data_IF_455156376683
#
_entry.id   IF_455156376683
#
_cell.length_a   1.000
_cell.length_b   1.000
_cell.length_c   1.000
_cell.angle_alpha   90.00
_cell.angle_beta   90.00
_cell.angle_gamma   90.00
#
_symmetry.space_group_name_H-M   'P 1'
#
loop_
_entity.id
_entity.type
_entity.pdbx_description
1 polymer ?
#
# COMPACT_ATOMS: atom_id res chain seq x y z
N UNK A 1 4.04 -16.14 1.05
CA UNK A 1 2.89 -16.76 2.25
C UNK A 1 1.42 -16.23 1.62
N UNK A 2 0.15 -17.01 1.84
CA UNK A 2 -0.74 -16.17 1.96
C UNK A 2 -1.28 -16.20 3.40
N UNK A 3 0.09 -16.34 4.90
CA UNK A 3 -0.81 -16.19 5.84
C UNK A 3 -1.75 -14.87 6.16
N UNK A 4 -1.05 -13.75 5.94
CA UNK A 4 -2.29 -12.75 6.23
C UNK A 4 -3.09 -12.02 4.99
N UNK A 5 -3.53 -12.54 4.17
CA UNK A 5 -4.05 -12.44 2.62
C UNK A 5 -5.64 -11.98 3.60
N UNK A 6 -6.06 -12.01 4.38
CA UNK A 6 -7.22 -12.26 4.94
C UNK A 6 -7.34 -10.74 5.27
N UNK A 7 -6.73 -10.52 6.11
CA UNK A 7 -6.46 -9.14 6.82
C UNK A 7 -5.78 -7.95 5.88
N UNK A 8 -4.60 -8.44 4.94
CA UNK A 8 -4.19 -7.96 3.61
C UNK A 8 -5.05 -7.20 3.37
N UNK A 9 -5.79 -8.11 2.20
CA UNK A 9 -6.86 -7.64 1.29
C UNK A 9 -8.31 -7.20 1.00
N UNK A 10 -9.03 -6.08 0.63
CA UNK A 10 -10.03 -6.19 0.28
C UNK A 10 -10.86 -6.93 -0.45
N UNK A 11 -12.12 -8.26 -0.15
CA UNK A 11 -12.42 -9.25 -0.55
C UNK A 11 -12.85 -8.77 -1.96
N UNK A 12 -13.43 -8.22 -2.26
CA UNK A 12 -14.33 -7.00 -3.68
C UNK A 12 -13.17 -7.24 -4.33
N UNK A 13 -11.83 -7.04 -3.67
CA UNK A 13 -10.72 -6.86 -4.99
C UNK A 13 -10.03 -8.32 -4.85
N UNK A 14 -9.93 -8.90 -3.96
CA UNK A 14 -9.81 -10.16 -3.89
C UNK A 14 -10.31 -10.93 -4.71
N UNK A 15 -11.41 -10.92 -4.80
CA UNK A 15 -12.80 -11.71 -5.40
C UNK A 15 -12.37 -11.50 -7.19
N UNK A 16 -12.05 -9.71 -7.16
CA UNK A 16 -12.15 -9.78 -8.84
C UNK A 16 -10.41 -10.15 -9.40
N UNK A 17 -9.51 -10.42 -8.30
CA UNK A 17 -8.17 -10.68 -8.64
C UNK A 17 -8.34 -12.09 -9.01
N UNK A 18 -8.60 -12.93 -8.01
CA UNK A 18 -9.06 -14.75 -8.25
C UNK A 18 -10.06 -14.32 -9.85
N UNK A 19 -10.73 -14.02 -9.85
CA UNK A 19 -11.43 -13.98 -11.38
C UNK A 19 -10.96 -13.75 -12.61
N UNK A 20 -9.69 -12.97 -12.52
CA UNK A 20 -8.38 -12.36 -13.37
C UNK A 20 -9.39 -11.28 -13.76
N UNK A 21 -10.04 -10.53 -12.90
CA UNK A 21 -11.04 -9.31 -13.63
C UNK A 21 -9.79 -7.94 -13.52
N UNK A 22 -9.12 -8.51 -12.74
CA UNK A 22 -7.93 -7.19 -11.91
C UNK A 22 -6.90 -6.87 -13.85
N UNK A 23 -7.21 -6.39 -14.37
CA UNK A 23 -6.48 -5.73 -16.07
C UNK A 23 -5.09 -5.43 -15.37
N UNK A 24 -4.94 -4.51 -14.38
CA UNK A 24 -3.49 -4.04 -14.10
C UNK A 24 -2.66 -5.40 -13.91
N UNK A 25 -1.50 -5.18 -13.99
CA UNK A 25 -0.28 -5.97 -13.24
C UNK A 25 0.29 -5.30 -12.05
N UNK A 26 0.24 -5.58 -10.94
CA UNK A 26 0.62 -5.30 -9.97
C UNK A 26 2.18 -5.25 -9.33
N UNK A 27 2.80 -6.18 -10.33
CA UNK A 27 3.65 -6.59 -10.49
C UNK A 27 4.41 -6.78 -11.77
N UNK A 28 4.78 -5.79 -12.30
CA UNK A 28 5.39 -6.26 -13.69
C UNK A 28 6.58 -6.58 -13.79
N UNK A 29 7.30 -6.73 -13.01
CA UNK A 29 9.09 -7.09 -12.58
C UNK A 29 8.73 -8.52 -12.72
N UNK A 30 7.67 -9.20 -12.37
CA UNK A 30 7.64 -10.68 -11.93
C UNK A 30 7.13 -11.68 -13.62
N UNK A 31 7.86 -12.05 -14.47
CA UNK A 31 7.50 -12.91 -15.40
C UNK A 31 6.22 -14.29 -15.12
N UNK A 32 6.44 -14.85 -14.21
CA UNK A 32 5.12 -15.59 -13.39
C UNK A 32 3.85 -15.10 -13.49
N UNK A 33 2.26 -14.96 -13.81
CA UNK A 33 1.43 -14.83 -13.46
C UNK A 33 0.23 -15.74 -12.55
N UNK A 34 -0.08 -15.30 -11.27
CA UNK A 34 -0.95 -15.96 -11.09
C UNK A 34 -2.10 -16.42 -11.63
N UNK A 35 -2.61 -17.71 -11.84
CA UNK A 35 -3.75 -18.62 -12.08
C UNK A 35 -5.10 -17.85 -11.68
N UNK A 36 -5.73 -17.55 -12.61
CA UNK A 36 -7.52 -17.18 -12.04
C UNK A 36 -8.17 -18.75 -11.80
N UNK A 37 -9.20 -18.49 -10.98
CA UNK A 37 -9.62 -19.58 -10.34
C UNK A 37 -11.50 -18.91 -10.19
N UNK A 38 -11.60 -18.55 -11.30
CA UNK A 38 -13.15 -17.62 -11.57
C UNK A 38 -14.36 -18.63 -10.60
N UNK A 39 -14.51 -19.86 -11.18
CA UNK A 39 -15.10 -20.81 -10.47
C UNK A 39 -15.70 -21.17 -8.89
N UNK A 40 -14.33 -20.33 -8.28
CA UNK A 40 -13.80 -20.56 -6.73
C UNK A 40 -13.69 -19.29 -5.73
N UNK A 41 -13.63 -18.25 -6.93
CA UNK A 41 -13.08 -16.75 -6.44
C UNK A 41 -13.95 -15.89 -5.19
N UNK A 42 -15.27 -16.19 -5.10
CA UNK A 42 -16.17 -15.31 -4.10
C UNK A 42 -15.69 -16.57 -3.07
N UNK A 43 -16.10 -17.79 -2.75
CA UNK A 43 -15.82 -18.89 -1.55
C UNK A 43 -14.32 -18.97 -1.01
N UNK A 44 -13.41 -18.81 -2.09
CA UNK A 44 -12.32 -17.89 -1.29
C UNK A 44 -11.66 -17.04 -0.77
N UNK A 45 -12.10 -15.62 -1.16
CA UNK A 45 -12.09 -14.28 -0.93
C UNK A 45 -12.46 -14.40 0.13
N UNK A 46 -14.22 -14.72 0.21
CA UNK A 46 -14.97 -14.82 1.59
C UNK A 46 -14.43 -16.17 2.78
N UNK A 47 -14.09 -17.10 2.62
CA UNK A 47 -13.17 -18.13 3.23
C UNK A 47 -11.72 -17.29 3.84
N UNK A 48 -10.73 -16.50 2.89
CA UNK A 48 -10.01 -15.99 3.36
C UNK A 48 -9.76 -14.64 3.80
N UNK A 49 -10.87 -14.32 4.02
CA UNK A 49 -11.10 -12.98 5.09
C UNK A 49 -11.57 -13.48 6.35
N UNK A 50 -12.51 -14.29 6.49
CA UNK A 50 -13.12 -14.84 7.41
C UNK A 50 -12.31 -15.70 8.87
N UNK A 51 -10.70 -16.38 7.55
CA UNK A 51 -9.99 -16.96 8.04
C UNK A 51 -8.93 -15.80 9.25
N UNK A 52 -9.65 -14.52 9.18
CA UNK A 52 -8.71 -13.35 9.87
C UNK A 52 -9.63 -12.79 10.74
N UNK A 53 -10.80 -13.23 10.48
CA UNK A 53 -12.19 -12.40 11.37
C UNK A 53 -12.75 -11.20 11.19
N UNK A 54 -12.93 -11.28 9.83
CA UNK A 54 -12.97 -10.12 8.71
C UNK A 54 -14.22 -10.38 8.14
N UNK A 55 -15.22 -9.42 7.79
CA UNK A 55 -16.08 -9.28 7.06
C UNK A 55 -15.80 -9.28 5.54
N UNK A 56 -16.67 -10.65 4.88
CA UNK A 56 -16.69 -10.88 3.36
C UNK A 56 -17.20 -10.19 2.79
N UNK A 57 -17.61 -9.15 3.22
CA UNK A 57 -18.35 -7.73 2.54
C UNK A 57 -17.43 -7.00 2.45
N UNK A 58 -17.27 -5.61 1.35
CA UNK A 58 -16.20 -4.96 1.47
C UNK A 58 -16.84 -3.41 2.30
N UNK A 59 -16.12 -3.08 3.24
CA UNK A 59 -16.50 -1.44 3.09
C UNK A 59 -15.95 -0.50 2.40
N UNK A 60 -16.96 0.54 2.14
CA UNK A 60 -16.46 1.83 0.96
C UNK A 60 -15.40 2.07 1.23
N UNK A 61 -14.83 2.61 0.50
CA UNK A 61 -13.21 3.18 0.73
C UNK A 61 -13.75 4.26 0.89
N UNK A 62 -12.86 5.15 2.03
CA UNK A 62 -13.66 6.31 3.02
C UNK A 62 -12.37 7.57 1.72
N UNK A 63 -13.29 9.17 1.72
CA UNK A 63 -12.91 9.97 1.17
C UNK A 63 -11.18 10.18 1.86
N UNK A 64 -10.68 10.61 1.47
CA UNK A 64 -9.15 11.40 2.02
C UNK A 64 -9.60 12.66 2.60
N UNK A 65 -8.98 12.75 3.92
CA UNK A 65 -8.69 14.01 4.42
C UNK A 65 -7.61 14.50 3.67
N UNK A 66 -7.94 16.14 2.96
CA UNK A 66 -7.54 16.62 2.22
C UNK A 66 -6.22 17.08 2.56
N UNK A 67 -6.11 17.57 3.99
CA UNK A 67 -4.99 18.57 4.94
C UNK A 67 -4.08 17.42 5.37
N UNK A 68 -4.49 16.09 5.69
CA UNK A 68 -3.89 15.00 5.84
C UNK A 68 -3.45 14.38 4.76
N UNK A 69 -3.78 14.39 3.40
CA UNK A 69 -3.49 13.66 2.36
C UNK A 69 -2.10 14.62 1.60
N UNK A 70 -2.16 16.08 1.77
CA UNK A 70 -1.32 16.86 1.37
C UNK A 70 0.32 16.64 2.48
N UNK A 71 0.32 16.37 3.73
CA UNK A 71 0.97 16.07 4.86
C UNK A 71 1.73 14.36 4.00
N UNK A 72 0.78 13.56 3.88
CA UNK A 72 0.80 12.27 3.23
C UNK A 72 1.69 12.42 1.76
N UNK A 73 1.49 13.50 1.11
CA UNK A 73 2.06 13.31 -0.30
C UNK A 73 4.26 14.05 0.34
N UNK A 74 3.88 15.06 1.00
CA UNK A 74 5.18 15.47 1.57
C UNK A 74 5.78 14.37 2.49
N UNK A 75 5.53 13.54 2.60
CA UNK A 75 6.13 11.97 3.69
C UNK A 75 6.29 11.55 2.55
N UNK A 76 5.85 10.90 1.34
CA UNK A 76 5.81 9.75 0.72
C UNK A 76 7.24 10.65 -0.28
N UNK A 77 7.71 12.24 -0.60
CA UNK A 77 8.62 12.59 -1.46
C UNK A 77 9.89 12.05 -0.99
N UNK A 78 10.51 12.12 -1.78
CA UNK A 78 11.74 12.65 -1.84
C UNK A 78 12.96 13.30 -1.53
N UNK A 79 12.02 15.01 -1.36
CA UNK A 79 12.90 15.89 -1.00
C UNK A 79 12.45 16.35 0.61
N UNK A 80 11.60 15.75 0.89
CA UNK A 80 11.21 16.37 2.21
C UNK A 80 10.84 14.86 3.32
N UNK A 81 10.31 13.64 3.03
CA UNK A 81 9.93 12.62 3.10
C UNK A 81 10.74 11.40 3.37
N UNK A 82 10.12 10.34 3.29
CA UNK A 82 10.71 8.53 3.38
C UNK A 82 11.69 8.69 2.27
N UNK A 83 11.02 9.27 1.24
CA UNK A 83 11.51 8.94 0.08
C UNK A 83 11.46 7.56 -0.47
N UNK A 84 9.85 7.28 -0.63
CA UNK A 84 9.21 6.16 -0.80
C UNK A 84 8.92 5.40 -2.39
N UNK A 85 9.41 6.91 -2.89
CA UNK A 85 9.01 6.70 -4.53
C UNK A 85 10.57 6.25 -4.97
N UNK A 86 11.59 5.78 -4.00
CA UNK A 86 13.03 5.39 -4.61
C UNK A 86 12.29 3.31 -4.76
N UNK A 87 11.68 3.49 -4.56
CA UNK A 87 10.82 1.72 -4.14
C UNK A 87 9.62 1.13 -4.83
N UNK A 88 8.81 2.98 -4.74
CA UNK A 88 7.37 2.46 -5.34
C UNK A 88 7.04 3.33 -6.56
N UNK A 89 6.53 3.19 -7.31
CA UNK A 89 6.05 3.50 -8.68
C UNK A 89 5.13 4.55 -8.53
N UNK A 90 4.60 5.64 -8.96
CA UNK A 90 3.42 6.21 -9.13
C UNK A 90 3.31 6.95 -10.24
N UNK A 91 1.46 5.96 -10.44
CA UNK A 91 1.27 6.32 -12.48
C UNK A 91 2.82 5.90 -13.11
N UNK A 92 2.84 6.61 -13.98
CA UNK A 92 3.99 5.78 -15.32
C UNK A 92 5.13 6.84 -14.67
N UNK A 93 5.28 7.14 -12.84
CA UNK A 93 6.88 8.17 -12.28
C UNK A 93 7.38 6.20 -11.71
N UNK A 94 8.29 5.72 -12.52
CA UNK A 94 8.75 5.20 -12.46
C UNK A 94 9.64 4.83 -11.09
N UNK A 95 9.37 4.05 -10.17
CA UNK A 95 10.60 3.57 -8.55
C UNK A 95 12.25 3.62 -9.64
N UNK A 96 13.22 4.78 -8.51
CA UNK A 96 14.69 5.41 -8.65
C UNK A 96 15.58 3.99 -8.66
N UNK A 97 14.78 2.87 -7.66
CA UNK A 97 16.03 2.70 -7.46
C UNK A 97 15.85 0.43 -7.22
N UNK A 98 14.93 0.16 -8.68
CA UNK A 98 14.41 -0.93 -8.81
C UNK A 98 14.91 -2.30 -8.47
N UNK A 99 16.21 -2.09 -8.12
CA UNK A 99 17.41 -3.17 -8.17
C UNK A 99 17.41 -4.27 -7.20
N UNK A 100 17.14 -3.75 -5.92
CA UNK A 100 16.94 -4.82 -4.63
C UNK A 100 15.20 -5.15 -4.41
N UNK A 101 14.30 -4.65 -5.01
CA UNK A 101 12.79 -5.09 -4.98
C UNK A 101 11.90 -3.59 -5.24
N UNK A 102 11.53 -3.89 -6.08
CA UNK A 102 10.40 -3.25 -6.58
C UNK A 102 9.13 -3.27 -5.55
N UNK A 103 8.67 -1.61 -5.16
CA UNK A 103 7.41 -2.05 -4.73
C UNK A 103 6.04 -1.83 -5.66
N UNK A 104 4.58 -1.63 -5.12
CA UNK A 104 3.80 -1.89 -5.72
C UNK A 104 3.38 -0.26 -5.89
N UNK A 105 2.76 -0.11 -7.22
CA UNK A 105 2.40 1.28 -7.57
C UNK A 105 1.21 2.27 -6.58
N UNK A 106 1.62 3.30 -6.39
CA UNK A 106 0.67 3.39 -5.19
C UNK A 106 -0.43 4.44 -5.40
N UNK A 107 -0.88 4.25 -6.20
CA UNK A 107 -2.07 4.65 -7.22
C UNK A 107 -3.52 3.58 -6.81
N UNK A 108 -2.58 2.19 -7.07
CA UNK A 108 -3.50 0.80 -6.66
C UNK A 108 -3.99 0.30 -5.28
N UNK A 109 -2.88 1.17 -4.36
CA UNK A 109 -2.54 0.58 -2.62
C UNK A 109 -4.09 0.32 -2.21
N UNK A 110 -4.81 1.78 -1.77
CA UNK A 110 -5.90 2.05 -1.69
C UNK A 110 -7.05 0.78 -2.13
N UNK A 111 -7.16 0.98 -3.30
CA UNK A 111 -8.21 -0.06 -3.81
C UNK A 111 -8.19 -1.66 -3.33
N UNK A 112 -6.79 -1.72 -2.87
CA UNK A 112 -6.54 -3.46 -2.43
C UNK A 112 -6.80 -3.53 -1.36
N UNK A 113 -5.70 -2.41 -0.19
CA UNK A 113 -5.18 -3.20 0.91
C UNK A 113 -6.30 -2.57 2.14
N UNK A 114 -6.36 -2.99 3.20
CA UNK A 114 -7.61 -2.77 3.95
C UNK A 114 -6.76 -1.78 4.94
N UNK A 115 -7.47 -0.53 5.66
CA UNK A 115 -6.55 0.53 5.94
C UNK A 115 -5.57 0.20 7.72
N UNK A 116 -6.36 -1.23 8.12
CA UNK A 116 -5.53 -1.35 9.48
C UNK A 116 -4.75 -2.26 8.96
N UNK A 117 -4.05 -2.66 8.03
CA UNK A 117 -3.11 -3.70 7.22
C UNK A 117 -2.22 -2.89 7.01
N UNK A 118 -2.49 -1.46 5.99
CA UNK A 118 -1.54 -0.82 5.61
C UNK A 118 -0.92 0.23 6.73
N UNK A 119 -1.42 0.53 7.88
CA UNK A 119 -0.88 1.12 9.06
C UNK A 119 0.04 0.21 9.86
N UNK A 120 -0.42 -1.26 9.82
CA UNK A 120 0.46 -2.35 10.23
C UNK A 120 1.69 -2.64 9.98
N UNK A 121 1.37 -2.36 8.68
CA UNK A 121 2.88 -3.20 7.80
C UNK A 121 3.81 -1.64 7.54
N UNK A 122 3.19 -0.14 7.54
CA UNK A 122 4.16 0.97 7.83
C UNK A 122 4.75 1.17 9.01
N UNK A 123 4.28 0.55 10.07
CA UNK A 123 5.01 1.21 11.29
C UNK A 123 5.69 0.17 11.46
N UNK A 124 5.61 -1.45 11.33
CA UNK A 124 6.91 -2.00 11.55
C UNK A 124 6.74 -3.54 10.54
N UNK A 125 7.38 -3.37 8.88
CA UNK A 125 6.82 -3.72 7.98
C UNK A 125 7.52 -5.60 8.60
N UNK A 126 8.53 -5.61 9.25
CA UNK A 126 9.66 -6.57 9.57
C UNK A 126 9.03 -7.90 10.34
N UNK A 127 7.77 -7.28 10.99
CA UNK A 127 7.07 -8.04 11.87
C UNK A 127 6.00 -8.75 11.15
N UNK A 128 5.71 -8.30 10.04
CA UNK A 128 4.64 -8.81 8.80
C UNK A 128 5.22 -9.99 8.08
N UNK A 129 6.49 -9.11 7.57
CA UNK A 129 7.30 -10.18 6.73
C UNK A 129 8.62 -9.66 7.07
N UNK A 130 9.32 -10.83 7.88
CA UNK A 130 10.47 -10.83 7.76
C UNK A 130 11.44 -11.15 6.79
N UNK A 131 11.04 -10.95 5.28
CA UNK A 131 11.66 -11.29 4.48
C UNK A 131 11.58 -9.69 3.27
N UNK A 132 10.79 -8.77 4.07
CA UNK A 132 10.34 -7.30 3.42
C UNK A 132 11.74 -6.55 3.16
N UNK A 133 11.63 -5.64 1.56
CA UNK A 133 12.83 -4.67 2.13
C UNK A 133 12.14 -3.64 2.80
N UNK A 134 11.11 -3.19 2.85
CA UNK A 134 10.94 -1.81 3.38
C UNK A 134 11.70 -1.75 4.64
N UNK A 135 11.43 -0.40 4.68
CA UNK A 135 12.61 0.22 6.00
C UNK A 135 11.44 -0.05 6.87
N UNK A 136 11.93 -0.44 8.60
CA UNK A 136 11.14 0.42 9.61
C UNK A 136 11.45 2.18 9.84
N UNK A 137 10.69 2.64 9.60
CA UNK A 137 10.82 4.53 9.74
C UNK A 137 10.77 4.54 11.13
N UNK A 138 10.19 3.98 12.29
CA UNK A 138 9.89 4.51 13.12
C UNK A 138 11.10 3.78 14.20
N UNK A 139 10.92 4.50 15.51
CA UNK A 139 12.05 3.47 16.54
C UNK A 139 11.28 2.73 17.59
N UNK A 140 11.40 2.21 18.81
CA UNK A 140 10.53 1.86 19.68
C UNK A 140 9.43 2.35 20.65
N UNK A 141 9.57 3.42 20.22
CA UNK A 141 8.35 4.51 20.85
C UNK A 141 7.44 4.46 20.08
N UNK A 142 7.74 4.80 18.85
CA UNK A 142 6.89 4.80 17.45
C UNK A 142 6.90 6.25 16.45
N UNK A 143 8.47 6.84 16.99
CA UNK A 143 8.60 8.03 16.84
C UNK A 143 9.73 8.06 15.38
N UNK A 144 9.82 9.34 14.14
CA UNK A 144 10.33 9.01 13.28
C UNK A 144 10.82 10.22 13.26
N UNK A 145 11.96 9.99 12.53
CA UNK A 145 13.39 11.23 12.39
C UNK A 145 12.38 12.24 11.69
N UNK A 146 11.84 11.91 11.08
CA UNK A 146 11.14 13.78 10.34
C UNK A 146 10.28 14.49 11.09
N UNK A 147 10.73 14.60 12.22
CA UNK A 147 9.68 15.60 13.22
C UNK A 147 9.31 17.02 12.49
N UNK A 148 9.78 17.58 11.70
CA UNK A 148 9.02 18.47 10.80
C UNK A 148 7.79 18.57 10.55
N UNK A 149 7.51 17.45 10.08
CA UNK A 149 5.86 16.88 9.96
C UNK A 149 5.32 15.71 10.93
N UNK A 150 4.40 16.65 11.76
CA UNK A 150 3.34 16.16 12.42
C UNK A 150 4.25 15.77 13.96
N UNK A 151 5.62 16.34 14.22
CA UNK A 151 6.12 15.97 15.54
C UNK A 151 6.74 14.85 15.42
N UNK A 152 6.98 14.17 14.34
CA UNK A 152 7.84 12.61 14.06
C UNK A 152 6.83 12.08 14.81
N UNK A 153 5.33 11.97 15.09
CA UNK A 153 4.38 11.24 15.56
C UNK A 153 4.35 10.19 14.46
N UNK A 154 4.47 8.62 14.85
CA UNK A 154 4.80 7.64 13.90
C UNK A 154 2.78 7.44 12.84
N UNK A 155 2.68 7.10 14.05
CA UNK A 155 1.04 7.14 13.96
C UNK A 155 0.04 7.83 13.19
N UNK A 156 0.74 9.18 13.46
CA UNK A 156 -0.11 10.32 12.75
C UNK A 156 0.36 10.65 11.15
N UNK A 157 1.78 10.17 11.29
CA UNK A 157 2.21 10.15 9.73
C UNK A 157 2.00 9.12 8.79
N UNK A 158 1.99 8.27 9.05
CA UNK A 158 1.48 6.59 8.73
C UNK A 158 -0.02 7.29 8.38
N UNK A 159 -0.71 7.79 9.18
CA UNK A 159 -1.95 8.01 8.95
C UNK A 159 -2.39 9.21 7.45
N UNK A 160 -1.32 10.28 7.54
CA UNK A 160 -1.02 11.27 6.63
C UNK A 160 -0.99 10.64 5.03
N UNK A 161 -0.02 9.57 5.73
CA UNK A 161 0.23 9.12 4.03
C UNK A 161 -0.61 8.04 3.51
N UNK A 162 -1.78 7.21 4.47
CA UNK A 162 -2.72 6.72 4.13
C UNK A 162 -3.94 7.48 3.56
N UNK A 163 -4.40 8.42 3.96
CA UNK A 163 -4.74 9.53 2.94
C UNK A 163 -4.31 10.11 1.73
N UNK A 164 -3.28 10.25 1.43
CA UNK A 164 -2.63 10.53 0.79
C UNK A 164 -2.62 9.12 -0.82
N UNK A 165 -2.53 7.84 -0.10
CA UNK A 165 -2.98 6.66 -0.89
C UNK A 165 -4.31 6.21 -1.11
N UNK A 166 -5.47 7.13 -0.40
CA UNK A 166 -6.70 7.24 -0.79
C UNK A 166 -7.34 7.82 -2.06
N UNK A 167 -6.81 8.97 -1.71
CA UNK A 167 -6.69 9.75 -3.68
C UNK A 167 -6.52 8.90 -4.90
N UNK A 168 -5.85 7.63 -4.34
CA UNK A 168 -5.80 6.09 -5.81
C UNK A 168 -5.56 6.87 -7.19
N UNK A 169 -6.03 6.61 -7.79
CA UNK A 169 -5.71 7.10 -9.46
C UNK A 169 -6.00 8.47 -9.89
N UNK A 170 -6.39 9.35 -8.81
CA UNK A 170 -6.29 10.47 -8.73
C UNK A 170 -5.05 11.65 -8.17
N UNK A 171 -4.13 10.68 -7.65
CA UNK A 171 -2.93 11.27 -7.39
C UNK A 171 -1.87 11.73 -8.50
N UNK A 172 -1.48 12.85 -8.40
CA UNK A 172 -0.85 13.44 -9.45
C UNK A 172 0.60 12.89 -9.54
N UNK A 173 1.28 12.03 -10.04
CA UNK A 173 2.69 11.49 -10.35
C UNK A 173 3.78 12.66 -10.41
N UNK A 174 4.90 12.61 -9.25
CA UNK A 174 6.26 13.67 -9.13
C UNK A 174 6.46 14.25 -10.74
N UNK A 175 6.40 15.12 -10.67
CA UNK A 175 7.12 15.60 -12.22
C UNK A 175 8.95 15.42 -12.09
N UNK A 176 9.12 15.04 -12.77
CA UNK A 176 10.30 14.43 -13.31
C UNK A 176 11.12 16.10 -13.93
N UNK A 177 11.82 16.97 -12.95
CA UNK A 177 12.38 17.85 -13.38
C UNK A 177 13.23 17.54 -14.70
N UNK A 178 12.91 17.97 -15.56
CA UNK A 178 13.99 17.01 -17.24
C UNK A 178 15.20 17.86 -16.94
N UNK A 179 15.98 17.31 -16.99
CA UNK A 179 17.59 18.09 -17.12
C UNK A 179 17.80 17.81 -18.60
#
# INVERSE_FOLDING_TARGET
SLTFVGEKLRPDWLTKRLKGEVGENIRPWLASRMPSFPFHAEVLAEGLARSHGFSAKAEPIPDPDPELAEVGERLVSQKEGFACTTCHPIGDYEAQAVYESEGINFMVAAERLRPGYALHWMFNPLRVNPKTKMPRYTNEQGNTPLVTLLDGEGERQFEAIWNYLLRGREIEPPRVDVK
#
